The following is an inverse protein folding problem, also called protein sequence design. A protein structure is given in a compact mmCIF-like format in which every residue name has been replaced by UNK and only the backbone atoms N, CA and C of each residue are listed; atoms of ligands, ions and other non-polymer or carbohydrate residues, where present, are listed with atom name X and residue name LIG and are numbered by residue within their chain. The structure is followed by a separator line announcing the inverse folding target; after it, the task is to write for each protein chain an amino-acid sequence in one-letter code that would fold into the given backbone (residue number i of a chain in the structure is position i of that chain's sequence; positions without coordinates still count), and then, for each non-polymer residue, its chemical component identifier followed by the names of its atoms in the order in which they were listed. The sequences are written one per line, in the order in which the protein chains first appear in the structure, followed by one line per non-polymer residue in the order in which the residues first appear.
data_IF_584056652313
#
_entry.id   IF_584056652313
#
_cell.length_a   1.000
_cell.length_b   1.000
_cell.length_c   1.000
_cell.angle_alpha   90.00
_cell.angle_beta   90.00
_cell.angle_gamma   90.00
#
_symmetry.space_group_name_H-M   'P 1'
#
loop_
_entity.id
_entity.type
_entity.pdbx_description
1 polymer ?
#
# COMPACT_ATOMS: atom_id res chain seq x y z
N UNK A 1 11.57 -20.72 28.89
CA UNK A 1 10.67 -19.48 29.15
C UNK A 1 11.26 -18.27 28.35
N UNK A 2 10.91 -17.48 27.12
CA UNK A 2 11.30 -16.19 26.97
C UNK A 2 10.49 -15.32 28.38
N UNK A 3 11.04 -14.08 28.86
CA UNK A 3 10.30 -13.44 29.94
C UNK A 3 9.72 -12.69 28.55
N UNK A 4 8.35 -12.50 28.45
CA UNK A 4 7.77 -11.31 28.15
C UNK A 4 8.01 -10.28 28.90
N UNK A 5 8.97 -9.36 28.10
CA UNK A 5 9.23 -7.92 28.40
C UNK A 5 7.88 -6.78 27.91
N UNK A 6 7.44 -6.83 29.70
CA UNK A 6 6.44 -5.87 29.82
C UNK A 6 6.26 -4.84 28.40
N UNK A 7 4.85 -5.04 27.75
CA UNK A 7 4.99 -3.59 26.69
C UNK A 7 5.15 -2.50 27.77
N UNK A 8 5.58 -1.66 26.66
CA UNK A 8 5.30 0.20 27.00
C UNK A 8 4.19 0.07 26.82
N UNK A 9 3.25 0.72 27.54
CA UNK A 9 2.07 1.45 27.76
C UNK A 9 1.84 3.43 27.12
N UNK A 10 1.41 3.52 26.65
CA UNK A 10 1.14 5.54 26.23
C UNK A 10 -0.55 6.04 26.41
N UNK A 11 -0.44 6.86 26.95
CA UNK A 11 -1.64 7.57 27.00
C UNK A 11 -2.58 7.53 25.38
N UNK A 12 -4.01 7.41 25.57
CA UNK A 12 -4.56 7.20 24.40
C UNK A 12 -6.18 7.59 24.23
N UNK A 13 -6.82 8.12 23.36
CA UNK A 13 -7.95 8.32 23.25
C UNK A 13 -8.85 7.28 23.18
N UNK A 14 -10.07 7.15 24.18
CA UNK A 14 -10.95 6.12 23.52
C UNK A 14 -11.93 6.89 23.29
N UNK A 15 -12.37 6.84 21.83
CA UNK A 15 -13.32 7.75 21.10
C UNK A 15 -14.04 6.65 19.97
N UNK A 16 -15.69 6.93 20.48
CA UNK A 16 -16.63 6.56 19.75
C UNK A 16 -16.65 7.52 18.65
N UNK A 17 -16.94 6.78 17.12
CA UNK A 17 -16.80 7.82 16.15
C UNK A 17 -17.81 7.38 15.31
N UNK A 18 -18.98 8.42 14.92
CA UNK A 18 -19.96 7.67 14.31
C UNK A 18 -20.39 8.79 12.73
N UNK A 19 -20.62 7.79 11.87
CA UNK A 19 -20.99 8.87 10.55
C UNK A 19 -22.47 9.42 10.45
N UNK A 20 -22.57 10.28 10.25
CA UNK A 20 -23.84 11.56 10.63
C UNK A 20 -24.80 10.83 9.02
N UNK A 21 -26.33 11.04 9.01
CA UNK A 21 -27.13 10.64 8.24
C UNK A 21 -27.13 9.06 8.32
N UNK A 22 -26.56 8.42 9.06
CA UNK A 22 -26.86 6.73 8.06
C UNK A 22 -27.84 5.99 9.28
N UNK A 23 -28.51 5.22 8.82
CA UNK A 23 -29.54 4.55 9.60
C UNK A 23 -29.46 3.10 9.17
N UNK A 24 -29.85 2.16 9.59
CA UNK A 24 -29.28 1.98 11.06
C UNK A 24 -27.64 2.49 11.16
N UNK A 25 -27.04 3.95 12.59
CA UNK A 25 -25.93 4.79 12.63
C UNK A 25 -25.19 3.60 12.35
N UNK A 26 -23.87 3.84 11.68
CA UNK A 26 -22.59 3.31 11.37
C UNK A 26 -21.87 4.20 12.14
N UNK A 27 -21.37 3.22 12.98
CA UNK A 27 -20.14 3.75 14.41
C UNK A 27 -18.56 2.75 14.44
N UNK A 28 -17.94 3.49 15.27
CA UNK A 28 -16.93 2.59 15.40
C UNK A 28 -16.14 2.91 16.64
N UNK A 29 -16.04 2.36 18.02
CA UNK A 29 -15.14 2.97 18.79
C UNK A 29 -13.71 2.48 19.09
N UNK A 30 -12.64 3.90 18.84
CA UNK A 30 -11.59 3.22 18.63
C UNK A 30 -10.44 4.10 19.51
N UNK A 31 -9.36 3.01 19.78
CA UNK A 31 -8.65 3.54 21.04
C UNK A 31 -7.11 4.15 20.10
N UNK A 32 -6.58 4.82 20.44
CA UNK A 32 -5.62 5.82 19.35
C UNK A 32 -4.71 6.49 20.12
N UNK A 33 -3.50 6.41 20.40
CA UNK A 33 -2.57 7.01 20.81
C UNK A 33 -2.79 8.45 21.09
N UNK A 34 -2.10 9.16 22.02
CA UNK A 34 -2.34 10.35 21.90
C UNK A 34 -2.17 11.65 21.21
N UNK A 35 -0.78 10.97 20.62
CA UNK A 35 0.27 11.89 19.62
C UNK A 35 0.29 11.39 18.11
N UNK A 36 -1.16 10.89 18.24
CA UNK A 36 -0.99 10.38 16.95
C UNK A 36 -1.59 12.09 15.92
N UNK A 37 -1.02 11.88 14.62
CA UNK A 37 -1.36 13.02 13.62
C UNK A 37 -2.70 12.73 12.89
N UNK A 38 -3.55 14.13 12.43
CA UNK A 38 -4.35 13.74 11.37
C UNK A 38 -4.03 13.13 10.57
N UNK A 39 -3.21 12.93 9.91
CA UNK A 39 -3.05 11.78 8.54
C UNK A 39 -3.25 10.74 9.18
N UNK A 40 -2.50 10.45 10.61
CA UNK A 40 -2.67 8.93 11.08
C UNK A 40 -4.11 8.55 11.77
N UNK A 41 -4.50 9.71 11.94
CA UNK A 41 -6.47 9.75 12.47
C UNK A 41 -7.26 8.91 11.68
N UNK A 42 -6.82 10.00 10.57
CA UNK A 42 -7.32 9.37 9.19
C UNK A 42 -7.12 8.28 8.46
N UNK A 43 -5.86 8.11 8.35
CA UNK A 43 -5.62 6.68 7.97
C UNK A 43 -6.26 5.42 9.29
N UNK A 44 -6.09 5.69 9.97
CA UNK A 44 -7.39 4.52 11.30
C UNK A 44 -8.58 4.82 10.50
N UNK A 45 -8.97 5.95 10.58
CA UNK A 45 -10.79 6.12 9.69
C UNK A 45 -10.98 5.50 8.83
N UNK A 46 -10.13 5.39 7.16
CA UNK A 46 -10.22 4.64 6.31
C UNK A 46 -10.05 3.27 6.71
N UNK A 47 -9.06 2.72 7.65
CA UNK A 47 -9.45 1.26 7.49
C UNK A 47 -10.26 0.65 8.70
N UNK A 48 -10.91 1.53 9.46
CA UNK A 48 -11.98 1.24 10.33
C UNK A 48 -13.60 1.27 9.94
N UNK A 49 -13.42 1.96 8.65
CA UNK A 49 -14.50 1.83 7.56
C UNK A 49 -14.81 1.42 6.33
N UNK A 50 -13.47 0.85 6.48
CA UNK A 50 -13.31 0.00 4.99
C UNK A 50 -13.10 1.22 3.58
N UNK A 51 -12.65 1.97 3.69
CA UNK A 51 -12.39 3.00 2.67
C UNK A 51 -10.58 2.96 2.22
N UNK A 52 -10.65 3.51 0.75
CA UNK A 52 -9.96 3.18 -0.13
C UNK A 52 -8.90 4.29 0.09
N UNK A 53 -9.39 5.99 0.83
CA UNK A 53 -8.32 7.12 0.65
C UNK A 53 -7.92 7.56 -0.29
N UNK A 54 -9.15 7.51 -1.41
CA UNK A 54 -9.30 8.71 -2.22
C UNK A 54 -9.41 9.39 -2.58
N UNK A 55 -10.27 9.95 -1.68
CA UNK A 55 -10.42 12.14 -1.42
C UNK A 55 -9.85 12.52 -0.57
N UNK A 56 -10.02 14.05 -0.70
CA UNK A 56 -9.84 14.70 0.49
C UNK A 56 -10.28 14.70 1.73
N UNK A 57 -10.05 15.00 2.68
CA UNK A 57 -10.64 15.24 4.17
C UNK A 57 -10.38 16.38 4.76
N UNK A 58 -10.97 16.60 5.62
CA UNK A 58 -10.60 17.76 6.63
C UNK A 58 -11.37 17.70 7.95
N UNK A 59 -11.18 18.12 8.72
CA UNK A 59 -11.28 18.39 10.56
C UNK A 59 -12.04 20.12 10.61
N UNK A 60 -13.03 20.39 11.22
CA UNK A 60 -13.73 21.59 11.87
C UNK A 60 -13.79 21.00 13.35
N UNK A 61 -13.03 21.84 14.01
CA UNK A 61 -12.88 21.99 15.22
C UNK A 61 -12.96 23.31 16.30
N UNK A 62 -13.70 23.42 17.34
CA UNK A 62 -12.84 24.10 18.71
C UNK A 62 -11.46 23.66 19.41
N UNK A 63 -10.53 23.93 19.18
CA UNK A 63 -9.48 23.57 20.05
C UNK A 63 -9.61 24.00 21.56
N UNK A 64 -8.51 23.31 22.66
CA UNK A 64 -8.48 23.12 23.90
C UNK A 64 -7.69 24.69 23.88
N UNK A 65 -7.82 25.61 23.23
CA UNK A 65 -7.76 26.99 23.37
C UNK A 65 -9.02 27.54 23.52
N UNK A 66 -10.21 27.61 22.31
CA UNK A 66 -11.26 27.49 22.39
C UNK A 66 -10.98 28.46 21.05
N UNK A 67 -10.28 28.19 19.92
CA UNK A 67 -10.16 28.60 18.97
C UNK A 67 -10.35 27.67 17.36
N UNK A 68 -11.18 28.19 16.40
CA UNK A 68 -12.16 27.70 15.97
C UNK A 68 -10.28 27.45 14.65
N UNK A 69 -10.69 25.78 14.15
CA UNK A 69 -9.46 25.09 13.58
C UNK A 69 -10.25 24.70 12.37
N UNK A 70 -9.42 24.52 11.23
CA UNK A 70 -10.07 24.20 9.84
C UNK A 70 -8.87 23.74 9.20
N UNK A 71 -9.04 22.26 9.13
CA UNK A 71 -7.56 21.50 8.86
C UNK A 71 -8.24 20.89 7.44
N UNK A 72 -7.17 20.74 6.19
CA UNK A 72 -7.42 19.83 5.46
C UNK A 72 -6.05 18.69 4.77
N UNK A 73 -6.48 17.76 4.47
CA UNK A 73 -5.76 16.71 3.96
C UNK A 73 -5.93 16.61 2.66
N UNK A 74 -4.86 15.78 1.64
CA UNK A 74 -3.57 15.97 1.90
C UNK A 74 -2.98 17.61 1.84
N UNK A 75 -1.61 17.78 2.16
CA UNK A 75 -1.21 19.36 2.59
C UNK A 75 -1.11 19.73 1.35
N UNK A 76 -0.88 18.99 -0.16
CA UNK A 76 -1.54 20.10 -1.53
C UNK A 76 -2.43 20.36 -1.96
N UNK A 77 -3.55 20.07 -0.69
CA UNK A 77 -4.58 20.36 -1.05
C UNK A 77 -5.20 21.83 -0.48
N UNK A 78 -4.24 22.14 0.04
CA UNK A 78 -3.89 23.47 0.88
C UNK A 78 -3.59 24.71 0.20
N UNK A 79 -2.95 24.68 -0.60
CA UNK A 79 -1.91 25.51 -1.26
C UNK A 79 -2.56 26.87 -2.32
N UNK A 80 -4.03 27.32 -1.76
CA UNK A 80 -4.78 28.43 -1.92
C UNK A 80 -5.90 28.74 -1.00
N UNK A 81 -5.51 27.77 0.04
CA UNK A 81 -6.77 28.30 1.25
C UNK A 81 -6.21 28.49 2.64
N UNK A 82 -7.27 29.16 3.58
CA UNK A 82 -7.27 29.65 4.94
C UNK A 82 -6.80 28.35 5.74
N UNK A 83 -6.86 27.13 5.48
CA UNK A 83 -6.87 25.84 6.16
C UNK A 83 -5.59 25.36 6.69
N UNK A 84 -5.59 25.07 7.31
CA UNK A 84 -3.95 24.20 8.09
C UNK A 84 -3.49 23.13 7.64
N UNK A 85 -2.51 22.73 7.24
CA UNK A 85 -2.12 21.56 6.26
C UNK A 85 -2.04 20.22 7.62
N UNK A 86 -2.60 18.96 7.33
CA UNK A 86 -2.91 18.10 8.27
C UNK A 86 -1.81 17.73 9.02
N UNK A 87 -0.44 17.59 8.14
CA UNK A 87 0.54 17.12 8.52
C UNK A 87 1.49 17.87 9.58
N UNK A 88 0.81 18.95 9.85
CA UNK A 88 1.40 19.53 10.72
C UNK A 88 0.50 19.38 12.62
N UNK A 89 -0.21 18.59 12.46
CA UNK A 89 -1.28 18.91 13.61
C UNK A 89 -1.43 17.92 14.07
N UNK A 90 -1.28 17.54 15.30
CA UNK A 90 -1.42 16.14 16.40
C UNK A 90 -2.80 16.32 17.01
N UNK A 91 -3.64 15.09 17.50
CA UNK A 91 -4.85 14.84 17.81
C UNK A 91 -4.97 15.55 18.94
N UNK A 92 -3.84 15.70 19.87
CA UNK A 92 -3.72 16.10 21.16
C UNK A 92 -4.05 17.33 21.31
N UNK A 93 -3.18 18.44 19.98
CA UNK A 93 -4.24 19.84 19.95
C UNK A 93 -5.25 19.98 19.84
N UNK A 94 -6.37 19.06 19.78
CA UNK A 94 -7.66 19.12 19.07
C UNK A 94 -8.71 18.89 20.00
N UNK A 95 -8.49 17.22 20.85
CA UNK A 95 -8.90 16.89 21.91
C UNK A 95 -8.23 16.85 22.89
N UNK A 96 -9.16 16.91 23.88
CA UNK A 96 -8.55 16.38 25.71
C UNK A 96 -9.26 14.89 25.86
N UNK A 97 -8.28 13.91 26.35
CA UNK A 97 -8.73 12.37 26.30
C UNK A 97 -9.20 12.39 28.25
N UNK A 98 -8.77 13.54 28.53
CA UNK A 98 -9.36 13.51 30.14
C UNK A 98 -11.01 13.77 30.27
N UNK A 99 -11.38 14.13 29.12
CA UNK A 99 -12.80 14.50 28.99
C UNK A 99 -14.14 13.37 28.66
N UNK A 100 -14.88 13.79 28.74
CA UNK A 100 -16.12 12.24 28.37
C UNK A 100 -17.49 13.30 27.55
N UNK A 101 -17.87 12.87 26.55
CA UNK A 101 -19.05 13.11 26.11
C UNK A 101 -18.36 13.79 24.36
N UNK A 102 -19.27 14.18 23.88
CA UNK A 102 -19.47 15.05 22.50
C UNK A 102 -18.52 15.96 22.67
N UNK A 103 -17.53 15.75 21.31
CA UNK A 103 -16.49 16.70 21.01
C UNK A 103 -16.53 17.69 19.98
N UNK A 104 -16.80 18.53 19.90
CA UNK A 104 -16.57 19.80 19.24
C UNK A 104 -16.04 19.94 18.07
N UNK A 105 -16.18 18.51 17.33
CA UNK A 105 -14.55 17.59 16.78
C UNK A 105 -15.35 17.21 15.34
N UNK A 106 -15.40 18.11 14.24
CA UNK A 106 -16.17 17.41 13.20
C UNK A 106 -15.39 16.90 11.98
N UNK A 107 -15.31 15.49 11.34
CA UNK A 107 -14.56 15.02 10.17
C UNK A 107 -15.14 14.74 8.97
N UNK A 108 -14.75 15.41 7.86
CA UNK A 108 -14.77 14.97 6.90
C UNK A 108 -14.16 14.25 5.75
N UNK A 109 -14.84 13.08 5.16
CA UNK A 109 -14.06 12.45 4.05
C UNK A 109 -15.13 12.49 3.11
N UNK A 110 -14.25 12.87 1.52
CA UNK A 110 -15.00 13.29 0.66
C UNK A 110 -15.75 14.49 0.49
N UNK A 111 -15.42 15.51 0.01
CA UNK A 111 -16.41 16.51 -0.11
C UNK A 111 -17.10 16.88 -1.30
N UNK A 112 -17.20 15.36 -2.32
CA UNK A 112 -17.80 15.28 -2.93
C UNK A 112 -19.32 14.73 -2.55
N UNK A 113 -19.35 13.50 -1.46
CA UNK A 113 -20.35 12.65 -1.05
C UNK A 113 -20.44 12.99 0.11
N UNK A 114 -19.69 14.01 1.17
CA UNK A 114 -19.68 14.52 2.43
C UNK A 114 -20.14 13.39 3.33
N UNK A 115 -18.96 12.91 3.53
CA UNK A 115 -18.66 11.47 5.13
C UNK A 115 -18.17 12.62 6.14
N UNK A 116 -19.74 12.73 6.58
CA UNK A 116 -19.69 13.60 7.90
C UNK A 116 -19.07 12.57 9.59
N UNK A 117 -18.26 12.86 10.27
CA UNK A 117 -18.16 12.01 11.19
C UNK A 117 -17.97 13.09 12.58
N UNK A 118 -19.02 12.25 13.63
CA UNK A 118 -18.96 13.16 14.88
C UNK A 118 -18.29 12.20 15.61
N UNK A 119 -17.32 12.60 16.77
CA UNK A 119 -16.49 12.41 17.74
C UNK A 119 -16.48 12.41 18.87
N UNK A 120 -17.63 11.38 19.79
CA UNK A 120 -17.53 11.06 21.17
C UNK A 120 -16.07 10.96 22.14
N UNK A 121 -15.48 11.42 23.29
CA UNK A 121 -14.65 10.99 24.24
C UNK A 121 -15.28 9.99 25.08
N UNK A 122 -14.62 8.49 25.31
CA UNK A 122 -15.17 7.93 26.18
C UNK A 122 -14.19 8.03 27.02
N UNK A 123 -13.47 8.90 28.07
CA UNK A 123 -12.27 8.95 28.62
C UNK A 123 -11.13 8.53 28.62
N UNK A 124 -10.02 8.53 29.54
CA UNK A 124 -8.80 8.23 28.94
C UNK A 124 -8.26 6.52 29.17
N UNK A 125 -7.42 6.06 28.54
CA UNK A 125 -7.30 4.55 28.43
C UNK A 125 -5.20 4.84 28.21
N UNK A 126 -5.36 3.50 28.38
CA UNK A 126 -3.57 3.12 27.84
C UNK A 126 -3.53 2.11 27.08
N UNK A 127 -2.83 2.16 25.76
CA UNK A 127 -2.57 1.28 25.37
C UNK A 127 -1.40 0.90 25.21
N UNK A 128 -0.74 -0.25 24.34
CA UNK A 128 0.53 -0.82 24.29
C UNK A 128 0.98 0.04 23.15
N UNK A 129 2.55 0.73 23.61
CA UNK A 129 3.10 1.24 22.41
C UNK A 129 2.77 0.67 20.68
N UNK A 130 2.91 1.92 19.84
CA UNK A 130 2.60 1.78 18.78
C UNK A 130 1.48 0.39 18.07
N UNK A 131 0.33 0.71 18.73
CA UNK A 131 -1.13 -0.10 18.62
C UNK A 131 -2.16 0.92 18.27
N UNK A 132 -3.48 0.15 17.58
CA UNK A 132 -4.29 1.22 17.49
C UNK A 132 -5.36 0.10 17.52
N UNK A 133 -6.43 0.14 18.61
CA UNK A 133 -7.72 -1.13 18.72
C UNK A 133 -8.88 -0.74 18.59
N UNK A 134 -9.80 -1.23 17.80
CA UNK A 134 -11.06 -1.21 17.59
C UNK A 134 -11.43 -2.05 18.66
N UNK A 135 -12.33 -1.52 19.58
CA UNK A 135 -13.16 -2.16 21.23
C UNK A 135 -14.67 -2.14 20.66
N UNK A 136 -15.14 -1.42 19.71
CA UNK A 136 -16.48 -2.12 19.35
C UNK A 136 -17.22 -1.00 18.36
N UNK A 137 -18.47 -1.03 17.81
CA UNK A 137 -19.32 -0.93 16.36
C UNK A 137 -20.26 -1.48 16.15
N UNK A 138 -20.65 -0.85 15.24
CA UNK A 138 -22.01 -1.45 14.60
C UNK A 138 -21.99 -0.98 13.04
N UNK A 139 -22.73 -2.13 12.05
CA UNK A 139 -22.72 -1.76 10.71
C UNK A 139 -21.84 -1.47 9.93
N UNK A 140 -22.19 -2.51 8.41
CA UNK A 140 -20.90 -1.66 7.62
C UNK A 140 -20.73 -0.58 7.30
N UNK A 141 -19.41 -0.27 7.02
CA UNK A 141 -19.01 0.90 6.71
C UNK A 141 -19.64 1.36 5.18
N UNK A 142 -19.98 2.35 4.94
CA UNK A 142 -20.80 3.08 3.41
C UNK A 142 -19.63 2.15 2.42
N UNK A 143 -20.29 1.73 1.44
CA UNK A 143 -19.27 1.93 -0.03
C UNK A 143 -18.67 2.88 -0.26
N UNK A 144 -17.34 2.94 -0.88
CA UNK A 144 -16.24 4.05 -1.48
C UNK A 144 -17.72 4.96 -3.00
N UNK A 145 -17.47 5.53 -2.78
CA UNK A 145 -18.31 6.74 -4.46
C UNK A 145 -19.60 6.20 -4.29
N UNK A 146 -20.21 6.15 -2.73
CA UNK A 146 -21.54 5.50 -2.96
C UNK A 146 -22.77 6.53 -3.25
N UNK A 147 -22.06 7.96 -3.05
CA UNK A 147 -23.27 8.63 -3.08
C UNK A 147 -23.81 9.60 -1.65
N UNK A 148 -22.69 9.61 -1.09
CA UNK A 148 -23.48 10.05 0.83
C UNK A 148 -24.35 9.17 1.00
N UNK A 149 -24.32 9.79 2.41
CA UNK A 149 -25.22 9.13 3.02
C UNK A 149 -26.93 9.17 2.27
N UNK A 150 -27.31 9.35 1.64
CA UNK A 150 -28.52 9.30 0.95
C UNK A 150 -28.10 7.90 -0.24
N UNK A 151 -26.71 8.10 -0.86
CA UNK A 151 -26.94 7.02 -2.02
C UNK A 151 -27.02 6.01 -1.53
N UNK A 152 -26.37 5.64 -0.12
CA UNK A 152 -25.53 4.39 0.52
C UNK A 152 -26.79 3.68 0.91
N UNK A 153 -27.76 4.63 1.39
CA UNK A 153 -29.39 4.39 1.80
C UNK A 153 -29.72 3.35 0.87
N UNK A 154 -30.35 3.95 -0.07
CA UNK A 154 -30.19 3.15 -1.04
C UNK A 154 -30.35 2.32 -1.98
N UNK A 155 -28.20 2.22 -1.59
CA UNK A 155 -27.87 0.89 -2.19
C UNK A 155 -28.59 -0.32 -1.51
N UNK A 156 -28.12 -0.02 0.31
CA UNK A 156 -29.52 -1.25 1.26
C UNK A 156 -30.83 -1.04 0.96
N UNK A 157 -31.31 -0.24 0.80
CA UNK A 157 -32.63 -0.28 0.04
C UNK A 157 -32.85 -1.51 -0.86
N UNK A 158 -31.87 -1.04 -1.98
CA UNK A 158 -31.87 -1.70 -3.43
C UNK A 158 -31.68 -3.16 -3.47
N UNK A 159 -30.28 -3.20 -2.62
CA UNK A 159 -29.66 -5.02 -2.41
C UNK A 159 -30.70 -5.27 -1.43
N UNK A 160 -31.47 -5.10 -0.43
CA UNK A 160 -32.08 -5.96 0.50
C UNK A 160 -33.69 -6.41 -0.52
N UNK A 161 -33.93 -5.82 -1.29
CA UNK A 161 -34.61 -6.72 -2.26
C UNK A 161 -34.32 -6.77 -3.94
N UNK A 162 -34.59 -8.40 -4.14
CA UNK A 162 -33.89 -8.73 -5.43
C UNK A 162 -35.10 -8.38 -6.26
N UNK A 163 -36.39 -8.59 -5.60
CA UNK A 163 -37.20 -7.59 -6.78
C UNK A 163 -37.44 -6.50 -6.90
N UNK A 164 -36.43 -5.60 -6.58
CA UNK A 164 -36.85 -4.11 -7.40
C UNK A 164 -36.06 -3.93 -8.10
N UNK A 165 -36.86 -3.29 -8.93
CA UNK A 165 -36.65 -2.64 -10.35
C UNK A 165 -34.97 -2.21 -10.71
N UNK A 166 -34.45 -1.77 -9.92
CA UNK A 166 -32.62 -1.52 -9.81
C UNK A 166 -32.12 -1.80 -9.29
N UNK A 167 -32.46 -3.30 -9.38
CA UNK A 167 -31.52 -4.78 -8.40
C UNK A 167 -30.43 -5.01 -8.93
N UNK A 168 -30.39 -5.24 -10.23
CA UNK A 168 -29.52 -5.92 -11.27
C UNK A 168 -28.63 -4.39 -11.64
N UNK A 169 -29.24 -3.29 -11.82
CA UNK A 169 -28.10 -2.16 -12.17
C UNK A 169 -26.85 -1.79 -10.53
N UNK A 170 -27.88 -1.86 -9.48
CA UNK A 170 -27.35 -1.58 -8.11
C UNK A 170 -26.18 -2.50 -8.11
N UNK A 171 -26.49 -4.06 -8.07
CA UNK A 171 -25.87 -4.68 -8.31
C UNK A 171 -24.26 -5.44 -8.89
N UNK A 172 -24.68 -4.70 -10.01
CA UNK A 172 -23.48 -4.24 -11.28
C UNK A 172 -22.27 -3.53 -10.81
N UNK A 173 -23.40 -2.36 -10.24
CA UNK A 173 -22.55 -1.66 -10.06
C UNK A 173 -22.15 -1.60 -8.12
N UNK A 174 -22.18 -2.55 -7.40
CA UNK A 174 -21.57 -3.16 -6.24
C UNK A 174 -20.63 -3.71 -6.75
N UNK A 175 -20.74 -4.31 -7.64
CA UNK A 175 -19.26 -5.87 -7.86
C UNK A 175 -18.80 -5.01 -8.71
N UNK A 176 -18.86 -4.24 -9.74
CA UNK A 176 -17.77 -2.91 -9.97
C UNK A 176 -17.05 -2.53 -9.26
N UNK A 177 -17.73 -1.73 -8.15
CA UNK A 177 -17.34 -1.09 -6.97
C UNK A 177 -16.26 -1.60 -5.76
N UNK A 178 -16.77 -3.00 -4.71
CA UNK A 178 -16.10 -3.56 -4.34
C UNK A 178 -15.34 -4.94 -4.88
N UNK A 179 -15.67 -4.94 -6.02
CA UNK A 179 -15.21 -6.55 -6.01
C UNK A 179 -16.37 -7.80 -5.68
N UNK A 180 -17.48 -7.61 -5.01
CA UNK A 180 -17.85 -8.63 -4.14
C UNK A 180 -19.33 -8.62 -4.66
N UNK A 181 -20.34 -9.91 -4.50
CA UNK A 181 -21.03 -9.79 -5.31
C UNK A 181 -22.29 -9.35 -4.51
N UNK A 182 -23.41 -8.86 -4.72
CA UNK A 182 -24.47 -8.23 -4.10
C UNK A 182 -24.89 -9.34 -3.14
N UNK A 183 -24.98 -10.77 -3.48
CA UNK A 183 -25.09 -11.52 -2.21
C UNK A 183 -24.26 -11.59 -1.03
N UNK A 184 -23.29 -11.10 -1.27
CA UNK A 184 -22.62 -11.02 -0.26
C UNK A 184 -22.24 -9.63 0.89
N UNK A 185 -23.16 -8.88 0.31
CA UNK A 185 -23.72 -7.24 0.95
C UNK A 185 -24.53 -7.50 2.14
N UNK A 186 -23.85 -7.32 3.29
CA UNK A 186 -24.32 -7.78 4.74
C UNK A 186 -24.40 -6.13 5.50
N UNK A 187 -24.75 -5.30 5.23
CA UNK A 187 -25.20 -3.93 5.51
C UNK A 187 -25.60 -3.95 7.04
N UNK A 188 -25.62 -4.68 7.95
CA UNK A 188 -25.55 -4.85 9.17
C UNK A 188 -24.52 -5.35 9.80
N UNK A 189 -23.44 -5.96 8.98
CA UNK A 189 -22.74 -6.83 9.90
C UNK A 189 -21.51 -5.82 10.11
N UNK A 190 -20.42 -5.90 11.32
CA UNK A 190 -19.46 -5.86 11.83
C UNK A 190 -18.94 -6.60 12.44
N UNK A 191 -17.19 -6.61 11.92
CA UNK A 191 -16.74 -7.32 12.35
C UNK A 191 -15.14 -6.99 12.90
N UNK A 192 -15.09 -6.76 14.16
CA UNK A 192 -14.05 -6.08 15.39
C UNK A 192 -12.54 -6.83 14.87
N UNK A 193 -12.72 -8.18 14.59
CA UNK A 193 -11.37 -9.18 14.15
C UNK A 193 -10.83 -8.31 12.82
N UNK A 194 -11.82 -8.94 11.78
CA UNK A 194 -11.08 -8.24 10.66
C UNK A 194 -10.78 -6.81 10.67
N UNK A 195 -11.96 -5.59 11.92
CA UNK A 195 -10.87 -4.42 10.93
C UNK A 195 -9.56 -4.22 12.20
N UNK A 196 -10.01 -4.94 13.25
CA UNK A 196 -8.33 -4.96 14.48
C UNK A 196 -6.92 -5.42 13.13
N UNK A 197 -7.44 -6.48 12.63
CA UNK A 197 -6.37 -7.10 11.68
C UNK A 197 -6.25 -6.03 10.80
N UNK A 198 -6.60 -4.99 9.99
CA UNK A 198 -6.40 -3.78 9.46
C UNK A 198 -5.69 -3.02 10.17
N UNK A 199 -6.00 -2.66 11.59
CA UNK A 199 -5.27 -1.52 12.26
C UNK A 199 -3.85 -1.98 12.74
N UNK A 200 -3.66 -3.77 12.80
CA UNK A 200 -2.41 -4.07 13.49
C UNK A 200 -1.86 -3.88 11.77
N UNK A 201 -2.01 -4.08 10.73
CA UNK A 201 -1.50 -3.79 9.29
C UNK A 201 -0.96 -2.31 8.91
N UNK A 202 -1.94 -1.31 9.75
CA UNK A 202 -1.70 0.09 9.48
C UNK A 202 -0.42 0.52 10.72
N UNK A 203 -0.65 -0.17 11.83
CA UNK A 203 0.67 0.33 12.74
C UNK A 203 1.84 -0.37 12.26
N UNK A 204 2.23 -1.22 11.71
CA UNK A 204 3.43 -1.72 11.37
C UNK A 204 3.45 -0.49 10.08
N UNK A 205 3.22 0.19 9.71
CA UNK A 205 3.09 1.33 8.29
C UNK A 205 3.30 2.67 9.06
N UNK A 206 2.87 3.17 9.89
CA UNK A 206 2.99 4.47 11.15
C UNK A 206 3.93 3.96 11.66
N UNK A 207 4.68 2.79 12.60
CA UNK A 207 5.00 2.78 13.24
C UNK A 207 6.70 1.50 12.86
N UNK A 208 7.11 1.59 11.52
CA UNK A 208 7.96 0.79 11.28
C UNK A 208 9.08 0.55 12.15
N UNK A 209 9.11 -0.94 12.66
CA UNK A 209 10.49 -1.44 13.39
C UNK A 209 11.68 -1.36 12.44
N UNK A 210 13.01 -1.08 12.76
CA UNK A 210 14.25 -1.41 11.50
C UNK A 210 14.14 -2.34 11.15
N UNK A 211 14.70 -3.15 10.08
CA UNK A 211 14.51 -4.29 9.44
C UNK A 211 15.84 -5.02 9.55
N UNK A 212 15.84 -6.08 10.51
CA UNK A 212 16.38 -7.17 10.86
C UNK A 212 17.53 -7.79 10.16
N UNK A 213 18.72 -8.62 10.22
CA UNK A 213 19.70 -8.89 9.59
C UNK A 213 18.43 -9.91 8.32
N UNK A 214 18.11 -10.42 9.37
CA UNK A 214 17.09 -11.82 8.44
C UNK A 214 16.06 -11.43 7.42
N UNK A 215 15.27 -10.71 7.57
CA UNK A 215 14.37 -9.73 6.62
C UNK A 215 15.33 -9.18 5.79
N UNK A 216 16.56 -8.67 5.87
CA UNK A 216 17.25 -8.12 4.35
C UNK A 216 17.11 -9.27 3.71
N UNK A 217 17.96 -9.78 4.28
CA UNK A 217 18.80 -11.17 3.35
C UNK A 217 17.82 -11.55 2.73
N UNK A 218 16.65 -12.08 3.66
CA UNK A 218 15.50 -12.49 2.73
C UNK A 218 14.86 -11.63 1.58
N UNK A 219 14.37 -10.60 1.63
CA UNK A 219 14.39 -9.85 0.72
C UNK A 219 14.90 -9.40 -0.45
N UNK A 220 16.34 -9.71 -0.45
CA UNK A 220 17.57 -9.45 -1.37
C UNK A 220 17.84 -10.64 -1.72
N UNK A 221 17.75 -11.27 -1.26
CA UNK A 221 17.89 -12.97 -1.24
C UNK A 221 17.99 -12.96 -2.83
N UNK A 222 17.35 -12.99 -4.13
CA UNK A 222 17.37 -13.40 -5.11
C UNK A 222 18.41 -12.56 -5.76
N UNK A 223 18.56 -11.53 -5.48
CA UNK A 223 19.95 -10.60 -6.01
C UNK A 223 21.42 -11.17 -5.75
N UNK A 224 21.37 -11.01 -4.52
CA UNK A 224 22.49 -11.43 -3.70
C UNK A 224 22.80 -12.99 -3.98
N UNK A 225 21.65 -14.08 -4.02
CA UNK A 225 22.56 -15.33 -5.03
C UNK A 225 23.45 -15.13 -6.18
N UNK A 226 22.79 -14.48 -6.55
CA UNK A 226 23.24 -14.56 -8.43
C UNK A 226 24.47 -13.67 -8.21
N UNK A 227 24.64 -12.99 -8.04
CA UNK A 227 26.15 -11.98 -7.25
C UNK A 227 27.26 -12.80 -7.14
N UNK A 228 26.77 -13.64 -6.15
CA UNK A 228 27.32 -14.52 -5.44
C UNK A 228 27.83 -15.98 -6.35
N UNK A 229 27.35 -16.59 -7.40
CA UNK A 229 27.65 -17.17 -8.53
C UNK A 229 28.46 -16.95 -9.32
N UNK A 230 28.58 -15.60 -9.67
CA UNK A 230 29.19 -14.81 -10.84
C UNK A 230 31.15 -14.60 -10.40
N UNK A 231 31.35 -15.45 -11.39
CA UNK A 231 32.85 -15.58 -10.78
C UNK A 231 33.93 -14.29 -11.38
N UNK A 232 35.05 -14.24 -11.05
CA UNK A 232 35.90 -13.19 -11.48
C UNK A 232 35.94 -13.03 -13.08
N UNK A 233 35.94 -13.93 -13.45
CA UNK A 233 36.14 -14.01 -14.99
C UNK A 233 34.99 -13.92 -15.80
N UNK A 234 33.78 -14.17 -15.41
CA UNK A 234 32.13 -14.20 -15.42
C UNK A 234 31.35 -15.10 -16.23
N UNK A 235 30.49 -15.12 -15.62
CA UNK A 235 29.42 -15.94 -16.67
C UNK A 235 29.64 -16.43 -18.07
N UNK A 236 29.75 -17.30 -18.33
CA UNK A 236 29.95 -17.71 -19.98
C UNK A 236 28.52 -17.48 -20.64
N UNK A 237 28.46 -16.74 -22.10
CA UNK A 237 27.13 -16.66 -22.58
C UNK A 237 26.86 -17.72 -23.45
N UNK A 238 25.64 -17.76 -24.57
CA UNK A 238 25.37 -18.40 -25.39
C UNK A 238 26.05 -17.23 -26.37
N UNK A 239 25.81 -17.45 -27.83
CA UNK A 239 25.86 -17.04 -29.02
C UNK A 239 25.13 -15.32 -29.22
N UNK A 240 23.90 -16.00 -28.79
CA UNK A 240 22.74 -14.67 -28.66
C UNK A 240 22.90 -14.48 -27.30
N UNK A 241 23.74 -14.47 -26.28
CA UNK A 241 24.38 -13.48 -25.21
C UNK A 241 23.05 -13.95 -24.51
N UNK A 242 22.70 -15.06 -24.11
CA UNK A 242 21.97 -15.45 -23.04
C UNK A 242 22.32 -16.14 -22.38
N UNK A 243 22.24 -16.44 -20.65
CA UNK A 243 22.44 -17.71 -19.83
C UNK A 243 22.89 -18.80 -20.54
N UNK A 244 23.61 -19.92 -20.21
CA UNK A 244 23.80 -21.56 -20.90
C UNK A 244 22.81 -22.18 -19.88
N UNK A 245 21.80 -23.02 -20.36
CA UNK A 245 21.26 -23.88 -19.68
C UNK A 245 21.54 -24.56 -18.04
N UNK A 246 22.39 -24.63 -17.77
CA UNK A 246 23.11 -25.12 -16.73
C UNK A 246 22.19 -24.02 -15.54
N UNK A 247 23.18 -22.93 -16.20
CA UNK A 247 23.14 -21.72 -15.06
C UNK A 247 22.13 -21.30 -14.95
N UNK A 248 20.97 -21.56 -15.98
CA UNK A 248 19.46 -21.27 -15.84
C UNK A 248 18.81 -22.43 -14.56
N UNK A 249 19.01 -23.55 -14.90
CA UNK A 249 18.39 -24.44 -14.07
C UNK A 249 19.30 -24.43 -12.48
N UNK A 250 20.25 -23.72 -11.89
CA UNK A 250 20.85 -23.55 -11.13
C UNK A 250 20.26 -22.24 -10.32
N UNK A 251 19.74 -21.73 -11.30
CA UNK A 251 19.24 -20.19 -11.31
C UNK A 251 17.95 -20.75 -10.33
N UNK A 252 16.91 -21.29 -10.91
CA UNK A 252 15.53 -21.32 -11.37
C UNK A 252 15.25 -22.35 -9.65
N UNK A 253 16.37 -23.41 -9.32
CA UNK A 253 16.38 -24.57 -8.53
C UNK A 253 16.82 -23.77 -7.03
N UNK A 254 17.82 -22.82 -7.46
CA UNK A 254 18.43 -22.05 -6.04
C UNK A 254 16.90 -21.34 -5.70
N UNK A 255 16.67 -19.94 -6.41
CA UNK A 255 15.48 -20.04 -5.91
C UNK A 255 14.02 -19.69 -5.49
N UNK A 256 13.78 -21.15 -5.86
CA UNK A 256 12.64 -22.30 -5.57
C UNK A 256 11.35 -21.53 -6.77
N UNK A 257 11.92 -21.20 -7.79
CA UNK A 257 10.97 -20.86 -9.15
C UNK A 257 9.83 -21.63 -9.72
N UNK A 258 10.30 -22.90 -9.51
CA UNK A 258 9.80 -23.99 -9.44
C UNK A 258 7.69 -23.75 -8.92
N UNK A 259 7.24 -23.27 -7.85
CA UNK A 259 6.25 -22.95 -8.02
C UNK A 259 5.42 -21.86 -8.95
N UNK A 260 6.34 -21.07 -9.31
CA UNK A 260 5.82 -19.64 -9.79
C UNK A 260 6.21 -19.83 -11.26
N UNK A 261 6.87 -20.86 -12.23
CA UNK A 261 6.76 -21.16 -13.57
C UNK A 261 6.60 -22.09 -13.96
N UNK A 262 5.47 -22.80 -15.03
CA UNK A 262 5.61 -23.86 -15.64
C UNK A 262 6.59 -24.15 -16.99
N UNK A 263 7.32 -24.42 -16.24
CA UNK A 263 8.65 -24.80 -17.86
C UNK A 263 9.74 -25.34 -17.29
N UNK A 264 10.95 -26.15 -17.88
CA UNK A 264 11.49 -27.25 -17.49
C UNK A 264 12.96 -26.32 -17.64
N UNK A 265 13.25 -25.29 -16.93
CA UNK A 265 13.98 -23.89 -16.85
C UNK A 265 15.27 -24.29 -17.37
N UNK A 266 15.08 -24.69 -18.91
CA UNK A 266 16.37 -24.95 -19.75
C UNK A 266 16.96 -24.07 -21.16
N UNK A 267 15.44 -22.68 -20.96
CA UNK A 267 16.75 -21.90 -21.65
C UNK A 267 15.79 -20.78 -21.40
N UNK A 268 17.07 -19.53 -21.44
CA UNK A 268 16.69 -18.17 -20.43
C UNK A 268 16.01 -17.75 -21.28
N UNK A 269 15.45 -17.40 -22.21
CA UNK A 269 14.65 -16.72 -23.15
C UNK A 269 12.66 -17.30 -22.99
N UNK A 270 12.89 -19.00 -22.26
CA UNK A 270 11.42 -18.99 -21.96
C UNK A 270 11.73 -19.91 -20.62
N UNK A 271 12.30 -19.21 -19.18
CA UNK A 271 12.62 -19.00 -18.30
C UNK A 271 12.04 -17.28 -17.93
N UNK A 272 11.12 -17.00 -17.67
CA UNK A 272 10.90 -15.24 -17.90
C UNK A 272 11.64 -14.98 -16.74
N UNK A 273 11.14 -15.63 -15.15
CA UNK A 273 11.60 -15.01 -13.61
C UNK A 273 13.22 -14.64 -14.07
N UNK A 274 13.81 -15.88 -14.61
CA UNK A 274 15.67 -15.35 -14.65
C UNK A 274 15.86 -14.76 -15.96
N UNK A 275 15.49 -14.57 -16.58
CA UNK A 275 15.49 -13.45 -17.61
C UNK A 275 15.45 -11.96 -17.37
N UNK A 276 14.46 -11.87 -16.53
CA UNK A 276 14.06 -10.92 -15.51
C UNK A 276 14.85 -10.25 -14.59
N UNK A 277 15.10 -11.47 -14.28
CA UNK A 277 16.41 -11.27 -12.89
C UNK A 277 17.88 -10.96 -13.25
N UNK A 278 18.01 -11.48 -14.74
CA UNK A 278 19.17 -10.93 -15.41
C UNK A 278 19.09 -9.40 -15.90
N UNK A 279 18.67 -9.46 -16.29
CA UNK A 279 17.99 -8.03 -17.16
C UNK A 279 18.16 -6.72 -16.14
N UNK A 280 16.99 -7.13 -14.62
CA UNK A 280 17.30 -6.56 -13.90
C UNK A 280 18.42 -5.74 -13.24
N UNK A 281 19.51 -7.15 -13.02
CA UNK A 281 20.54 -6.70 -12.25
C UNK A 281 21.60 -5.92 -13.36
N UNK A 282 21.56 -5.96 -14.67
CA UNK A 282 22.09 -4.67 -15.46
C UNK A 282 21.29 -3.67 -15.82
N UNK A 283 19.95 -3.54 -15.22
CA UNK A 283 19.57 -2.07 -15.23
C UNK A 283 19.68 -1.62 -14.05
N UNK A 284 19.72 -2.36 -13.21
CA UNK A 284 20.43 -1.56 -11.83
C UNK A 284 21.99 -1.75 -11.83
N UNK A 285 22.67 -2.03 -12.91
CA UNK A 285 24.50 -1.65 -13.17
C UNK A 285 24.56 -2.31 -12.58
N UNK A 286 24.23 -3.44 -11.50
CA UNK A 286 25.56 -4.74 -11.16
C UNK A 286 25.95 -6.08 -11.55
N UNK A 287 25.16 -5.96 -13.09
CA UNK A 287 25.89 -6.70 -14.21
C UNK A 287 26.46 -5.84 -15.17
N UNK A 288 27.12 -6.60 -16.48
CA UNK A 288 27.52 -5.91 -17.13
C UNK A 288 28.10 -7.15 -18.79
N UNK A 289 27.53 -6.94 -19.65
CA UNK A 289 28.14 -7.53 -20.63
C UNK A 289 29.71 -7.50 -20.92
N UNK A 290 30.42 -8.48 -21.65
CA UNK A 290 31.49 -8.15 -22.05
C UNK A 290 31.99 -9.32 -23.26
N UNK A 291 32.59 -9.37 -24.33
CA UNK A 291 33.39 -10.63 -24.60
C UNK A 291 33.05 -12.01 -24.88
N UNK A 292 31.10 -11.57 -24.90
CA UNK A 292 30.52 -13.23 -24.33
C UNK A 292 30.46 -13.53 -23.00
N UNK A 293 30.84 -13.10 -21.96
CA UNK A 293 30.34 -12.81 -21.24
C UNK A 293 29.51 -12.21 -20.06
N UNK A 294 28.99 -12.72 -19.03
CA UNK A 294 28.38 -11.50 -17.77
C UNK A 294 29.53 -11.74 -16.65
N UNK A 295 29.72 -10.02 -16.15
CA UNK A 295 30.41 -9.94 -14.87
C UNK A 295 29.62 -9.41 -13.99
N UNK A 296 30.43 -9.11 -13.05
CA UNK A 296 30.03 -8.19 -11.50
C UNK A 296 30.78 -7.05 -12.24
N UNK A 297 30.04 -5.85 -12.21
CA UNK A 297 30.40 -4.28 -12.36
C UNK A 297 31.12 -4.15 -11.10
N UNK A 298 31.27 -2.97 -11.57
CA UNK A 298 32.05 -2.06 -10.06
C UNK A 298 31.13 -2.06 -8.92
N UNK A 299 30.10 -1.54 -9.33
CA UNK A 299 29.16 -1.74 -8.57
C UNK A 299 28.61 -3.21 -7.45
N UNK A 300 28.41 -4.01 -8.61
CA UNK A 300 28.53 -5.57 -8.15
C UNK A 300 28.88 -6.21 -7.28
N UNK A 301 30.78 -5.95 -7.69
CA UNK A 301 31.37 -6.36 -6.55
C UNK A 301 31.58 -5.82 -5.38
N UNK A 302 30.73 -4.34 -5.23
CA UNK A 302 30.61 -3.57 -3.88
C UNK A 302 29.47 -4.68 -2.96
N UNK A 303 28.33 -4.55 -3.86
CA UNK A 303 27.28 -5.32 -3.04
C UNK A 303 27.08 -6.88 -3.16
N UNK A 304 28.14 -7.73 -3.50
CA UNK A 304 28.46 -8.97 -3.61
C UNK A 304 28.16 -9.58 -2.07
N UNK A 305 28.39 -9.21 -1.24
CA UNK A 305 28.26 -9.78 0.31
C UNK A 305 27.49 -9.70 0.74
N UNK A 306 25.97 -9.27 0.13
CA UNK A 306 24.74 -8.88 0.37
C UNK A 306 24.46 -7.87 1.24
N UNK A 307 23.30 -8.41 2.27
CA UNK A 307 23.04 -7.55 3.69
C UNK A 307 22.68 -5.87 3.27
N UNK A 308 22.91 -5.59 4.55
CA UNK A 308 22.43 -3.76 4.38
C UNK A 308 22.52 -2.86 2.97
N UNK A 309 24.18 -3.32 3.13
CA UNK A 309 24.93 -2.41 1.34
C UNK A 309 23.72 -2.87 0.65
N UNK A 310 23.38 -3.87 0.16
CA UNK A 310 23.01 -4.41 -1.06
C UNK A 310 21.38 -3.84 -0.71
N UNK A 311 20.98 -4.10 0.18
CA UNK A 311 19.41 -3.71 0.53
C UNK A 311 18.81 -1.89 0.54
N UNK A 312 20.19 -0.90 0.81
CA UNK A 312 19.90 0.34 0.86
C UNK A 312 20.34 1.31 -0.80
N UNK A 313 21.52 -0.08 -1.68
CA UNK A 313 21.22 -0.06 -2.90
C UNK A 313 20.19 -0.41 -4.06
N UNK A 314 19.19 -1.58 -3.44
CA UNK A 314 18.39 -1.55 -4.58
C UNK A 314 16.90 -0.72 -3.91
N UNK A 315 16.36 -0.48 -2.89
CA UNK A 315 15.89 0.33 -2.18
C UNK A 315 15.59 1.59 -2.89
N UNK A 316 17.39 2.25 -3.41
CA UNK A 316 17.74 3.34 -4.41
C UNK A 316 17.01 3.52 -5.48
N UNK A 317 17.81 2.16 -6.13
CA UNK A 317 17.78 1.83 -7.73
C UNK A 317 15.92 2.06 -7.64
N UNK A 318 15.00 1.30 -6.77
CA UNK A 318 13.86 1.31 -6.97
C UNK A 318 13.02 2.60 -6.55
N UNK A 319 13.51 3.23 -5.66
CA UNK A 319 13.13 4.89 -5.39
C UNK A 319 13.82 6.11 -5.72
N UNK A 320 14.61 5.69 -7.10
CA UNK A 320 15.18 6.51 -7.89
C UNK A 320 15.39 5.81 -9.29
N UNK A 321 14.22 6.03 -9.63
CA UNK A 321 14.85 5.14 -11.32
C UNK A 321 14.76 6.64 -12.44
N UNK A 322 15.83 6.00 -13.10
CA UNK A 322 16.32 6.75 -14.38
C UNK A 322 14.74 8.13 -14.71
N UNK A 323 13.84 7.27 -15.36
CA UNK A 323 12.60 7.76 -15.75
C UNK A 323 11.49 8.52 -14.77
N UNK A 324 11.07 9.60 -14.96
CA UNK A 324 10.25 10.06 -13.78
C UNK A 324 8.97 9.59 -14.45
N UNK A 325 8.50 9.17 -15.00
CA UNK A 325 7.04 8.19 -15.64
C UNK A 325 7.13 6.84 -14.74
N UNK A 326 8.21 5.84 -14.58
CA UNK A 326 8.66 5.57 -13.90
C UNK A 326 8.52 5.31 -12.19
N UNK A 327 8.35 6.63 -11.76
CA UNK A 327 8.63 6.87 -10.36
C UNK A 327 7.54 7.24 -10.39
N UNK A 328 6.60 7.67 -11.12
CA UNK A 328 5.09 7.85 -10.31
C UNK A 328 4.90 6.22 -10.62
N UNK A 329 4.82 5.43 -11.27
CA UNK A 329 4.59 3.97 -11.48
C UNK A 329 4.75 3.50 -10.35
N UNK A 330 6.26 3.32 -10.25
CA UNK A 330 6.92 2.82 -8.89
C UNK A 330 5.73 3.68 -7.51
N UNK A 331 5.63 4.38 -7.39
CA UNK A 331 5.11 4.84 -6.40
C UNK A 331 3.01 4.13 -6.16
N UNK A 332 2.49 4.19 -7.35
CA UNK A 332 1.53 3.41 -7.28
C UNK A 332 1.59 2.16 -7.12
N UNK A 333 2.39 1.64 -7.19
CA UNK A 333 2.25 0.27 -7.23
C UNK A 333 3.65 0.03 -5.96
N UNK A 334 3.93 0.54 -5.18
CA UNK A 334 4.20 0.45 -3.50
C UNK A 334 3.05 0.86 -3.00
N UNK A 335 2.32 1.84 -2.87
CA UNK A 335 1.09 1.79 -2.51
C UNK A 335 0.00 1.16 -2.53
N UNK A 336 -0.51 0.36 -3.31
CA UNK A 336 -1.00 -0.71 -3.71
C UNK A 336 -0.81 -2.28 -2.99
N UNK A 337 0.47 -2.43 -2.91
CA UNK A 337 1.45 -3.12 -2.01
C UNK A 337 1.10 -2.97 -0.81
N UNK A 338 1.30 -1.95 0.22
CA UNK A 338 1.39 -1.65 1.29
C UNK A 338 0.24 -1.29 2.01
N UNK A 339 -1.30 -0.71 1.04
CA UNK A 339 -2.11 -1.04 1.64
C UNK A 339 -3.10 -1.99 1.13
N UNK A 340 -2.69 -2.63 0.46
CA UNK A 340 -3.28 -4.48 0.25
C UNK A 340 -4.66 -3.82 -0.74
N UNK A 341 -4.28 -2.69 -1.33
CA UNK A 341 -5.43 -2.29 -2.57
C UNK A 341 -4.58 -2.69 -3.57
N UNK A 342 -4.40 -3.34 -4.00
CA UNK A 342 -3.77 -3.23 -6.06
C UNK A 342 -4.99 -4.03 -6.32
N UNK A 343 -5.00 -3.41 -7.61
CA UNK A 343 -6.58 -3.20 -7.96
C UNK A 343 -6.52 -4.49 -8.89
N UNK A 344 -7.49 -4.70 -9.34
CA UNK A 344 -7.99 -5.42 -10.76
C UNK A 344 -6.76 -5.69 -12.04
N UNK A 345 -6.90 -6.86 -12.34
CA UNK A 345 -5.84 -6.74 -13.80
C UNK A 345 -5.87 -6.09 -14.71
N UNK A 346 -7.73 -6.15 -14.80
CA UNK A 346 -7.95 -4.84 -16.46
C UNK A 346 -8.25 -4.00 -15.84
N UNK A 347 -7.86 -3.15 -15.00
CA UNK A 347 -7.73 -1.71 -14.45
C UNK A 347 -6.65 -1.33 -14.28
N UNK A 348 -5.68 -1.98 -13.85
CA UNK A 348 -4.68 -1.21 -13.74
C UNK A 348 -3.68 -0.42 -14.85
N UNK A 349 -3.72 -0.87 -15.59
CA UNK A 349 -3.12 -0.30 -17.24
C UNK A 349 -3.63 1.13 -17.19
N UNK A 350 -5.27 1.00 -16.93
CA UNK A 350 -6.11 2.43 -17.19
C UNK A 350 -5.63 3.16 -15.90
N UNK A 351 -5.47 2.89 -14.72
CA UNK A 351 -5.19 3.66 -13.60
C UNK A 351 -3.92 4.13 -14.10
N UNK A 352 -2.62 3.66 -14.20
CA UNK A 352 -1.49 4.20 -14.79
C UNK A 352 -1.28 4.89 -15.60
N UNK A 353 -2.61 4.51 -16.41
CA UNK A 353 -2.39 5.82 -18.02
C UNK A 353 -2.71 6.78 -17.45
N UNK A 354 -4.08 6.89 -16.93
CA UNK A 354 -4.73 8.06 -16.55
C UNK A 354 -3.91 8.74 -15.10
N UNK A 355 -3.43 8.13 -14.43
CA UNK A 355 -2.52 9.24 -13.56
C UNK A 355 -0.87 9.73 -14.29
N UNK A 356 -0.96 9.47 -14.98
CA UNK A 356 0.54 9.52 -16.51
C UNK A 356 -0.02 10.63 -16.69
N UNK A 357 -1.20 10.91 -17.29
CA UNK A 357 -2.06 12.19 -17.78
C UNK A 357 -2.32 13.54 -17.31
N UNK A 358 -2.65 12.60 -15.93
CA UNK A 358 -2.83 14.07 -14.82
C UNK A 358 -1.74 14.16 -14.93
N UNK A 359 -0.62 14.04 -14.08
CA UNK A 359 0.60 14.59 -14.38
C UNK A 359 1.53 15.14 -15.67
N UNK A 360 1.10 14.99 -16.35
CA UNK A 360 1.54 15.99 -17.36
C UNK A 360 2.28 14.91 -18.89
N UNK A 361 2.47 13.83 -18.43
CA UNK A 361 3.81 12.94 -19.12
C UNK A 361 2.54 12.84 -20.79
N UNK A 362 3.20 12.83 -21.29
CA UNK A 362 2.57 12.37 -22.74
C UNK A 362 3.58 11.79 -23.54
N UNK A 363 3.43 10.96 -24.55
CA UNK A 363 3.95 9.99 -25.51
C UNK A 363 5.50 10.94 -26.08
N UNK A 364 6.14 9.99 -27.11
CA UNK A 364 7.43 10.95 -27.49
C UNK A 364 6.41 11.70 -29.19
N UNK A 365 5.42 11.83 -29.07
CA UNK A 365 4.87 12.48 -30.08
C UNK A 365 3.91 13.72 -29.56
N UNK A 366 3.71 13.69 -28.55
CA UNK A 366 2.85 14.58 -27.81
C UNK A 366 1.74 14.21 -27.37
N UNK A 367 1.10 12.96 -27.94
CA UNK A 367 -0.34 12.91 -27.58
C UNK A 367 -0.31 11.77 -26.35
N UNK A 368 -1.71 12.18 -25.73
CA UNK A 368 -1.79 11.03 -24.57
C UNK A 368 -1.05 9.90 -24.25
N UNK A 369 -0.64 9.44 -23.18
CA UNK A 369 -0.44 7.89 -22.55
C UNK A 369 -1.35 7.29 -23.44
N UNK A 370 -1.35 6.28 -23.80
CA UNK A 370 -2.37 5.06 -24.06
C UNK A 370 -2.31 3.76 -23.31
N UNK A 371 -3.55 3.04 -23.23
CA UNK A 371 -3.42 1.99 -22.14
C UNK A 371 -2.08 0.73 -22.02
N UNK A 372 -2.03 0.35 -23.49
CA UNK A 372 -0.93 -0.40 -23.94
C UNK A 372 0.58 0.17 -23.36
N UNK A 373 0.55 1.29 -23.51
CA UNK A 373 2.21 1.97 -22.67
C UNK A 373 2.05 1.85 -21.21
N UNK A 374 0.50 2.58 -20.86
CA UNK A 374 0.63 2.05 -19.25
C UNK A 374 0.40 0.49 -18.78
N UNK A 375 -0.16 -0.23 -19.65
CA UNK A 375 0.79 -1.58 -18.96
C UNK A 375 2.21 -2.37 -19.60
N UNK A 376 2.79 -2.00 -20.33
CA UNK A 376 3.59 -1.68 -20.58
C UNK A 376 4.78 -0.99 -19.30
N UNK A 377 4.48 0.03 -18.69
CA UNK A 377 4.70 0.87 -17.35
C UNK A 377 4.70 -0.66 -16.83
N UNK A 378 3.63 -0.67 -15.83
CA UNK A 378 2.91 -1.60 -15.07
C UNK A 378 4.02 -2.94 -14.99
N UNK A 379 4.05 -3.46 -16.11
CA UNK A 379 4.48 -4.30 -16.29
C UNK A 379 6.48 -4.83 -16.06
N UNK A 380 6.97 -3.51 -16.27
CA UNK A 380 8.45 -3.55 -15.93
C UNK A 380 8.89 -2.91 -14.70
N UNK A 381 7.30 -2.44 -14.02
CA UNK A 381 7.76 -1.72 -12.64
C UNK A 381 7.41 -3.38 -11.95
N UNK A 382 6.33 -3.71 -12.14
CA UNK A 382 5.71 -4.90 -11.22
C UNK A 382 7.31 -5.90 -11.69
N UNK A 383 7.53 -6.34 -13.05
CA UNK A 383 8.82 -6.73 -12.95
C UNK A 383 10.36 -6.95 -12.00
N UNK A 384 10.16 -5.47 -11.96
CA UNK A 384 11.55 -4.71 -11.36
C UNK A 384 11.53 -5.39 -9.28
N UNK A 385 9.97 -5.13 -8.85
CA UNK A 385 9.39 -5.41 -7.79
C UNK A 385 9.60 -6.82 -7.39
N UNK A 386 9.57 -8.03 -8.68
CA UNK A 386 9.47 -9.17 -8.24
C UNK A 386 11.07 -10.01 -8.30
N UNK A 387 11.84 -9.14 -8.28
CA UNK A 387 13.08 -9.42 -8.40
C UNK A 387 13.51 -9.62 -6.74
N UNK A 388 12.68 -8.89 -6.27
CA UNK A 388 12.76 -8.90 -4.50
C UNK A 388 12.15 -9.93 -4.59
N UNK A 389 11.96 -10.30 -2.92
CA UNK A 389 11.05 -11.30 -2.07
C UNK A 389 10.71 -10.75 -1.21
N UNK A 390 9.61 -9.77 -1.92
CA UNK A 390 8.61 -8.68 -1.03
C UNK A 390 7.39 -9.64 -0.42
N UNK A 391 6.88 -10.49 -0.89
CA UNK A 391 5.80 -11.39 -0.76
C UNK A 391 6.00 -12.72 -0.41
N UNK A 392 4.95 -13.04 0.71
CA UNK A 392 4.84 -14.59 0.94
C UNK A 392 4.46 -15.34 0.03
N UNK A 393 5.08 -16.47 -0.40
CA UNK A 393 4.52 -17.13 -1.71
C UNK A 393 3.19 -17.83 -1.41
N UNK A 394 2.27 -17.80 -2.47
CA UNK A 394 1.38 -18.18 -2.61
C UNK A 394 1.29 -19.27 -3.49
N UNK A 395 0.63 -20.46 -3.54
CA UNK A 395 0.10 -21.31 -4.60
C UNK A 395 -1.28 -21.53 -5.23
N UNK A 396 -1.81 -19.67 -5.11
CA UNK A 396 -2.91 -19.20 -6.21
C UNK A 396 -2.39 -18.22 -6.52
N UNK A 397 -2.52 -18.21 -7.96
CA UNK A 397 -2.21 -17.41 -9.20
C UNK A 397 -2.55 -16.01 -9.26
N UNK A 398 -4.15 -16.34 -8.54
CA UNK A 398 -5.18 -15.21 -8.21
C UNK A 398 -5.54 -14.54 -6.88
N UNK A 399 -4.67 -14.81 -5.75
CA UNK A 399 -4.50 -14.75 -4.39
C UNK A 399 -4.02 -13.37 -4.81
N UNK A 400 -4.38 -11.73 -3.48
CA UNK A 400 -3.68 -10.81 -3.74
C UNK A 400 -2.03 -11.27 -2.80
N UNK A 401 -1.31 -10.33 -3.60
CA UNK A 401 0.07 -10.57 -3.03
C UNK A 401 -0.32 -10.21 -1.06
N UNK A 402 0.42 -11.07 -0.48
CA UNK A 402 0.46 -10.57 0.88
C UNK A 402 2.04 -10.59 1.08
N UNK A 403 2.69 -9.20 1.76
CA UNK A 403 3.63 -8.39 2.22
C UNK A 403 4.15 -9.66 3.19
N UNK A 404 5.75 -9.81 2.92
CA UNK A 404 6.31 -9.77 4.52
C UNK A 404 6.85 -8.96 5.22
N UNK A 405 7.22 -9.13 6.63
CA UNK A 405 7.90 -7.80 7.31
C UNK A 405 8.79 -6.91 6.78
N UNK A 406 9.71 -8.02 6.21
CA UNK A 406 10.87 -7.45 5.80
C UNK A 406 10.54 -6.96 4.08
N UNK A 407 9.37 -7.38 3.32
CA UNK A 407 8.91 -6.98 2.19
C UNK A 407 8.23 -5.27 2.26
N UNK A 408 7.90 -5.33 3.46
CA UNK A 408 6.67 -3.92 4.28
C UNK A 408 7.98 -3.31 4.56
N UNK A 409 8.82 -2.90 5.32
CA UNK A 409 9.51 -2.17 5.68
C UNK A 409 10.84 -1.56 4.19
N UNK A 410 11.14 -2.79 3.39
CA UNK A 410 11.72 -2.19 2.34
C UNK A 410 10.78 -1.22 1.29
N UNK A 411 9.28 -1.49 1.19
CA UNK A 411 8.95 -0.87 0.65
C UNK A 411 8.25 0.47 1.02
N UNK A 412 8.79 0.40 1.99
CA UNK A 412 8.19 1.94 3.07
C UNK A 412 9.73 2.61 3.07
N UNK A 413 10.73 2.09 2.39
CA UNK A 413 11.88 3.29 2.66
C UNK A 413 11.83 3.37 1.37
N UNK A 414 11.00 2.85 0.09
CA UNK A 414 11.70 3.41 -1.47
C UNK A 414 10.06 4.51 -1.06
N UNK A 415 9.08 4.30 -0.43
CA UNK A 415 8.17 5.03 -0.38
C UNK A 415 8.35 7.02 -0.31
N UNK A 416 9.56 6.48 0.86
CA UNK A 416 9.98 7.82 1.51
C UNK A 416 11.33 8.24 0.60
N UNK A 417 11.41 7.36 -0.43
CA UNK A 417 12.45 7.76 -1.56
C UNK A 417 12.03 8.63 -2.56
N UNK A 418 10.71 8.07 -2.89
CA UNK A 418 9.49 8.35 -3.89
C UNK A 418 9.06 9.42 -3.56
N UNK A 419 8.41 10.15 -2.47
CA UNK A 419 7.98 11.31 -2.00
C UNK A 419 8.71 12.92 -1.79
N UNK A 420 10.27 11.95 -1.46
CA UNK A 420 11.06 13.57 -0.97
C UNK A 420 11.78 13.97 -2.36
N UNK A 421 11.36 13.13 -3.26
CA UNK A 421 11.74 13.88 -5.29
C UNK A 421 11.37 15.40 -5.39
#
# INVERSE_FOLDING_TARGET
MAIMQPTATVPAFDLRISITGTEPEVWRRLQLPETITVPEFHRALQAAFGWENRHLYGIRCTDLRGEGRVIVGPDEAVEDSYAEPASGVALVELLDAKRTGPADFEYEYDFGDAWTHTVELMGPVELPEKTLRCTDGANRGPVEDSGGPHGYRRIVEVLGDPGHPEYEDTASWYKFATGEDATAFAPTAFDAGALNARLDELALQLWPEPPTDVEIDAVVHSVHWFLSQVPADGLPLTQDGYLKPAFVRETFDALGLDDRWPGKANREVQTLPVLQLREQLQAWKLLRKSKGRLLLSPAGRKMSDGGQPLWDYLANAVGNPPEEAAATVNGLLVQWLLDGTTPRWDERARIIADTLNVEGFRTRTGAPIPLDLGRDMYLRSRGTLQCLQLTVPSDRFTAPPVLTDGGRKFLLQVQGLLQGR
#
